data_IF_282164864122
#
_entry.id   IF_282164864122
#
_cell.length_a   1.000
_cell.length_b   1.000
_cell.length_c   1.000
_cell.angle_alpha   90.00
_cell.angle_beta   90.00
_cell.angle_gamma   90.00
#
_symmetry.space_group_name_H-M   'P 1'
#
loop_
_entity.id
_entity.type
_entity.pdbx_description
1 polymer ?
#
# COMPACT_ATOMS: atom_id res chain seq x y z
N UNK A 1 -35.45 -37.75 -19.22
CA UNK A 1 -35.20 -36.78 -17.38
C UNK A 1 -33.64 -36.24 -17.07
N UNK A 2 -32.67 -37.40 -17.04
CA UNK A 2 -30.93 -37.30 -16.98
C UNK A 2 -30.55 -36.08 -16.73
N UNK A 3 -30.48 -35.69 -17.97
CA UNK A 3 -29.73 -34.53 -19.20
C UNK A 3 -30.38 -32.87 -18.43
N UNK A 4 -31.72 -33.13 -17.67
CA UNK A 4 -32.51 -31.70 -17.49
C UNK A 4 -31.92 -31.62 -15.60
N UNK A 5 -31.76 -32.67 -15.02
CA UNK A 5 -31.09 -32.83 -14.11
C UNK A 5 -29.87 -32.59 -13.60
N UNK A 6 -28.79 -32.91 -14.31
CA UNK A 6 -27.22 -32.28 -14.59
C UNK A 6 -27.63 -30.59 -15.02
N UNK A 7 -28.01 -30.12 -16.26
CA UNK A 7 -28.50 -28.87 -15.95
C UNK A 7 -28.91 -28.04 -14.91
N UNK A 8 -29.94 -28.19 -14.30
CA UNK A 8 -30.26 -27.75 -13.42
C UNK A 8 -29.40 -27.76 -12.51
N UNK A 9 -28.53 -29.05 -12.03
CA UNK A 9 -27.65 -29.26 -10.99
C UNK A 9 -26.02 -28.47 -10.90
N UNK A 10 -25.87 -27.79 -12.14
CA UNK A 10 -25.13 -26.81 -13.16
C UNK A 10 -25.70 -25.28 -12.73
N UNK A 11 -26.67 -25.48 -12.83
CA UNK A 11 -27.22 -23.65 -12.79
C UNK A 11 -27.56 -23.84 -11.45
N UNK A 12 -27.15 -24.70 -10.51
CA UNK A 12 -27.89 -24.51 -8.91
C UNK A 12 -26.33 -24.16 -8.53
N UNK A 13 -25.59 -25.06 -8.70
CA UNK A 13 -24.36 -24.68 -8.43
C UNK A 13 -23.27 -23.31 -8.71
N UNK A 14 -23.93 -23.07 -9.58
CA UNK A 14 -23.20 -21.76 -10.03
C UNK A 14 -23.89 -20.57 -9.52
N UNK A 15 -24.99 -20.71 -9.33
CA UNK A 15 -25.87 -19.44 -8.32
C UNK A 15 -25.27 -19.82 -6.97
N UNK A 16 -24.87 -20.81 -6.06
CA UNK A 16 -24.72 -20.75 -5.30
C UNK A 16 -22.67 -20.76 -4.75
N UNK A 17 -22.19 -20.77 -5.76
CA UNK A 17 -20.95 -20.41 -5.94
C UNK A 17 -20.53 -18.81 -6.21
N UNK A 18 -21.91 -18.35 -6.83
CA UNK A 18 -21.91 -17.01 -7.35
C UNK A 18 -21.97 -16.17 -5.88
N UNK A 19 -23.28 -16.66 -5.01
CA UNK A 19 -23.73 -16.11 -4.10
C UNK A 19 -23.09 -16.05 -2.73
N UNK A 20 -22.13 -17.13 -2.81
CA UNK A 20 -21.09 -17.55 -1.93
C UNK A 20 -20.11 -16.55 -2.46
N UNK A 21 -19.15 -16.76 -3.35
CA UNK A 21 -18.96 -15.56 -3.48
C UNK A 21 -18.68 -14.40 -3.52
N UNK A 22 -20.06 -13.72 -3.29
CA UNK A 22 -20.82 -12.39 -3.13
C UNK A 22 -20.32 -12.21 -1.79
N UNK A 23 -21.42 -13.11 -1.13
CA UNK A 23 -21.24 -12.91 0.80
C UNK A 23 -19.63 -12.55 1.31
N UNK A 24 -18.75 -13.70 0.65
CA UNK A 24 -17.53 -13.36 0.92
C UNK A 24 -16.71 -11.94 0.27
N UNK A 25 -17.03 -11.61 -0.56
CA UNK A 25 -16.47 -10.45 -1.34
C UNK A 25 -17.10 -9.11 -0.44
N UNK A 26 -18.77 -9.13 -0.31
CA UNK A 26 -18.84 -8.20 0.52
C UNK A 26 -18.16 -8.24 2.51
N UNK A 27 -18.44 -9.56 2.80
CA UNK A 27 -17.68 -9.25 4.07
C UNK A 27 -16.51 -9.28 4.02
N UNK A 28 -15.41 -9.47 3.06
CA UNK A 28 -14.21 -8.71 2.79
C UNK A 28 -14.54 -7.06 2.68
N UNK A 29 -15.02 -6.72 1.85
CA UNK A 29 -15.10 -5.42 2.25
C UNK A 29 -15.76 -4.72 2.97
N UNK A 30 -16.59 -5.12 3.64
CA UNK A 30 -17.06 -4.69 4.99
C UNK A 30 -16.31 -4.82 6.08
N UNK A 31 -15.35 -5.78 6.28
CA UNK A 31 -14.40 -5.81 7.29
C UNK A 31 -13.12 -5.18 6.80
N UNK A 32 -12.88 -4.33 5.43
CA UNK A 32 -11.74 -3.61 5.48
C UNK A 32 -12.36 -2.30 5.53
N UNK A 33 -13.48 -2.39 5.57
CA UNK A 33 -14.03 -0.28 5.22
C UNK A 33 -14.38 -0.47 7.04
N UNK A 34 -15.06 -1.07 7.82
CA UNK A 34 -15.54 -1.29 9.08
C UNK A 34 -14.71 -2.00 10.29
N UNK A 35 -13.67 -2.98 9.89
CA UNK A 35 -12.82 -3.74 10.93
C UNK A 35 -11.13 -2.83 10.86
N UNK A 36 -10.82 -2.44 12.28
CA UNK A 36 -9.59 -1.79 11.96
C UNK A 36 -9.50 -0.37 11.53
N UNK A 37 -10.61 0.47 11.10
CA UNK A 37 -10.47 2.37 10.54
C UNK A 37 -10.82 2.84 11.60
N UNK A 38 -11.02 2.29 12.65
CA UNK A 38 -11.30 3.30 13.97
C UNK A 38 -9.87 3.52 14.56
N UNK A 39 -9.85 5.53 14.53
CA UNK A 39 -9.01 5.85 14.78
C UNK A 39 -7.83 5.98 13.61
N UNK A 40 -8.24 5.50 12.32
CA UNK A 40 -7.20 5.31 10.93
C UNK A 40 -7.01 6.55 11.02
N UNK A 41 -7.78 7.89 10.36
CA UNK A 41 -7.76 9.06 10.02
C UNK A 41 -6.43 9.80 11.19
N UNK A 42 -6.90 9.58 12.23
CA UNK A 42 -5.79 10.05 13.20
C UNK A 42 -4.33 9.45 13.11
N UNK A 43 -4.29 8.09 13.51
CA UNK A 43 -2.28 7.48 13.14
C UNK A 43 -2.47 7.82 11.85
N UNK A 44 -3.25 7.61 10.38
CA UNK A 44 -2.57 8.69 9.21
C UNK A 44 -2.27 9.62 9.60
N UNK A 45 -2.54 10.67 10.06
CA UNK A 45 -2.06 12.06 10.34
C UNK A 45 -1.04 11.86 11.09
N UNK A 46 -0.57 11.01 12.48
CA UNK A 46 -0.13 11.06 13.24
C UNK A 46 1.29 10.51 12.59
N UNK A 47 1.30 9.28 11.75
CA UNK A 47 2.32 8.89 10.97
C UNK A 47 3.26 10.37 9.59
N UNK A 48 2.31 10.69 9.04
CA UNK A 48 2.25 12.23 8.32
C UNK A 48 3.04 12.77 8.72
N UNK A 49 3.15 12.70 9.89
CA UNK A 49 4.08 13.85 10.86
C UNK A 49 5.47 13.60 11.41
N UNK A 50 5.86 12.06 11.12
CA UNK A 50 7.00 11.42 11.09
C UNK A 50 7.58 11.60 9.36
N UNK A 51 8.53 12.45 9.61
CA UNK A 51 9.59 12.90 8.60
C UNK A 51 10.00 12.14 7.85
N UNK A 52 10.71 10.91 8.82
CA UNK A 52 11.15 9.78 8.35
C UNK A 52 10.88 9.32 7.27
N UNK A 53 8.94 8.89 7.22
CA UNK A 53 8.76 8.09 6.58
C UNK A 53 7.67 8.64 5.35
N UNK A 54 7.52 9.84 5.65
CA UNK A 54 7.54 10.14 4.31
C UNK A 54 8.25 11.03 3.85
N UNK A 55 9.44 11.88 4.03
CA UNK A 55 11.00 11.61 3.17
C UNK A 55 11.10 10.62 2.49
N UNK A 56 11.41 9.27 3.55
CA UNK A 56 11.63 7.92 2.53
C UNK A 56 10.76 7.60 1.29
N UNK A 57 9.49 7.66 1.45
CA UNK A 57 8.70 7.42 0.60
C UNK A 57 8.96 8.46 -0.83
N UNK A 58 8.99 9.50 -0.64
CA UNK A 58 9.48 10.90 -1.78
C UNK A 58 10.45 10.71 -2.30
N UNK A 59 11.79 10.09 -1.45
CA UNK A 59 12.90 9.75 -1.94
C UNK A 59 12.71 8.65 -3.11
N UNK A 60 11.91 7.60 -2.28
CA UNK A 60 11.82 6.65 -3.44
C UNK A 60 11.17 6.99 -4.52
N UNK A 61 10.00 7.75 -4.52
CA UNK A 61 9.76 8.20 -5.87
C UNK A 61 10.48 9.19 -6.56
N UNK A 62 10.94 10.06 -5.94
CA UNK A 62 12.03 10.86 -6.51
C UNK A 62 13.23 9.83 -7.63
N UNK A 63 13.78 8.87 -6.91
CA UNK A 63 14.58 8.10 -7.42
C UNK A 63 14.22 7.23 -8.60
N UNK A 64 13.15 6.84 -8.67
CA UNK A 64 12.58 6.02 -9.34
C UNK A 64 12.16 7.06 -10.84
N UNK A 65 11.89 8.25 -10.43
CA UNK A 65 11.10 9.69 -11.54
C UNK A 65 13.40 9.78 -12.21
N UNK A 66 13.97 9.67 -11.44
CA UNK A 66 15.11 9.65 -12.13
C UNK A 66 15.99 8.63 -12.99
N UNK A 67 15.09 7.46 -12.97
CA UNK A 67 15.44 6.20 -13.42
C UNK A 67 15.93 5.23 -12.94
N UNK A 68 16.31 5.58 -11.31
CA UNK A 68 16.70 4.37 -10.08
C UNK A 68 16.25 3.25 -10.04
N UNK A 69 16.62 2.54 -10.24
CA UNK A 69 15.75 1.02 -9.54
C UNK A 69 15.91 1.16 -7.93
N UNK A 70 14.88 1.23 -7.52
CA UNK A 70 14.16 0.88 -5.65
C UNK A 70 15.00 -0.33 -5.09
N UNK A 71 15.45 -0.60 -4.34
CA UNK A 71 15.58 -2.00 -3.25
C UNK A 71 14.24 -1.83 -2.53
N UNK A 72 13.73 -2.70 -3.01
CA UNK A 72 11.90 -2.59 -2.30
C UNK A 72 12.17 -3.63 -1.50
N UNK A 73 12.80 -4.23 -1.12
CA UNK A 73 13.16 -5.50 -0.07
C UNK A 73 13.68 -4.44 1.33
N UNK A 74 14.34 -3.95 1.04
CA UNK A 74 14.97 -2.81 1.99
C UNK A 74 14.09 -2.26 2.66
N UNK A 75 13.42 -1.32 1.31
CA UNK A 75 12.34 -0.32 1.71
C UNK A 75 11.21 -0.96 2.40
N UNK A 76 10.79 -2.14 2.26
CA UNK A 76 9.20 -2.64 2.78
C UNK A 76 9.71 -2.75 4.46
N UNK A 77 11.26 -3.48 4.65
CA UNK A 77 11.40 -3.92 6.22
C UNK A 77 11.46 -2.67 6.58
N UNK A 78 12.52 -1.70 6.17
CA UNK A 78 11.98 -0.28 7.05
C UNK A 78 11.45 0.18 7.10
N UNK A 79 10.20 0.16 6.40
CA UNK A 79 8.83 0.82 6.63
C UNK A 79 7.93 -0.11 7.33
N UNK A 80 7.95 -1.26 7.35
CA UNK A 80 7.37 -2.02 8.57
C UNK A 80 7.46 -2.02 9.80
N UNK A 81 9.08 -2.02 9.98
CA UNK A 81 9.48 -1.31 11.50
C UNK A 81 9.02 -0.07 12.38
N UNK A 82 9.10 1.00 11.28
CA UNK A 82 8.75 2.00 11.24
C UNK A 82 7.52 2.28 11.56
N UNK A 83 6.61 1.38 11.03
CA UNK A 83 5.30 1.57 11.14
C UNK A 83 4.16 0.19 12.32
N UNK A 84 5.17 -0.33 12.15
CA UNK A 84 4.89 -1.56 13.47
C UNK A 84 4.09 -0.81 14.69
N UNK A 85 4.71 0.25 15.18
CA UNK A 85 3.82 0.97 16.42
C UNK A 85 2.68 1.51 15.95
N UNK A 86 1.74 1.40 14.93
CA UNK A 86 0.58 1.86 14.48
C UNK A 86 -0.05 0.37 14.26
N UNK A 87 0.50 -0.09 14.32
CA UNK A 87 -0.42 -1.43 13.82
C UNK A 87 -1.11 -2.24 15.34
N UNK A 88 -2.06 -2.42 15.17
CA UNK A 88 -3.15 -2.92 15.89
C UNK A 88 -3.74 -4.14 16.02
N UNK A 89 -3.09 -4.94 15.06
CA UNK A 89 -3.53 -6.49 14.83
C UNK A 89 -4.26 -6.94 13.96
N UNK A 90 -4.95 -5.90 12.80
CA UNK A 90 -6.15 -5.62 12.43
C UNK A 90 -5.93 -4.77 10.64
N UNK A 91 -4.40 -5.20 10.52
CA UNK A 91 -3.98 -5.05 9.19
C UNK A 91 -3.97 -3.17 9.01
N UNK A 92 -4.46 -2.53 10.42
CA UNK A 92 -4.03 -0.96 10.17
C UNK A 92 -2.94 -0.17 9.87
N UNK A 93 -1.55 -0.46 10.01
CA UNK A 93 -0.24 -0.45 9.33
C UNK A 93 -0.42 -0.43 7.76
N UNK A 94 -0.74 -1.35 7.33
CA UNK A 94 -1.40 -2.09 5.76
C UNK A 94 -2.06 -0.51 5.30
N UNK A 95 -3.40 -0.16 5.88
CA UNK A 95 -4.06 0.78 5.28
C UNK A 95 -3.55 2.09 5.50
N UNK A 96 -2.67 2.23 6.95
CA UNK A 96 -1.76 3.54 6.89
C UNK A 96 -0.68 3.56 5.65
N UNK A 97 0.04 2.52 5.47
CA UNK A 97 1.11 2.71 4.79
C UNK A 97 0.43 3.00 3.11
N UNK A 98 -0.42 2.13 2.63
CA UNK A 98 -0.82 2.59 1.62
C UNK A 98 -1.85 4.10 1.14
N UNK A 99 -2.38 4.83 2.06
CA UNK A 99 -2.43 6.26 2.82
C UNK A 99 -1.54 6.97 2.30
N UNK A 100 -0.57 6.90 3.01
CA UNK A 100 0.80 7.30 3.31
C UNK A 100 1.79 7.50 1.94
N UNK A 101 1.98 6.27 1.19
CA UNK A 101 2.60 6.09 0.01
C UNK A 101 1.82 6.99 -1.51
N UNK A 102 0.38 6.68 -1.12
CA UNK A 102 -0.58 7.51 -1.75
C UNK A 102 0.09 8.96 -1.63
N UNK A 103 -0.17 9.23 -0.53
CA UNK A 103 0.48 11.02 -0.29
C UNK A 103 1.83 11.50 -0.58
N UNK A 104 2.84 10.53 -0.51
CA UNK A 104 4.06 11.20 -0.44
C UNK A 104 4.20 11.21 -2.00
N UNK A 105 3.82 10.12 -2.78
CA UNK A 105 3.95 9.85 -4.32
C UNK A 105 3.35 10.98 -4.84
N UNK A 106 1.93 11.32 -4.32
CA UNK A 106 1.55 12.54 -4.83
C UNK A 106 2.11 14.03 -4.86
N UNK A 107 3.20 13.89 -3.73
CA UNK A 107 3.80 15.06 -3.45
C UNK A 107 5.19 15.22 -4.14
N UNK A 108 5.67 14.27 -4.50
CA UNK A 108 6.63 13.77 -5.37
C UNK A 108 6.36 14.32 -6.64
N UNK A 109 5.16 13.57 -7.39
CA UNK A 109 4.75 13.53 -8.57
C UNK A 109 4.43 15.21 -8.75
N UNK A 110 3.70 15.97 -7.80
CA UNK A 110 3.38 17.39 -8.10
C UNK A 110 4.53 18.53 -8.40
N UNK A 111 5.68 17.69 -7.84
CA UNK A 111 7.10 18.89 -7.92
C UNK A 111 7.25 18.65 -9.95
N UNK A 112 7.50 20.08 -10.20
CA UNK A 112 8.01 20.01 -11.75
C UNK A 112 9.35 19.55 -12.09
N UNK A 113 10.24 19.84 -11.40
CA UNK A 113 11.74 19.45 -11.47
C UNK A 113 12.31 18.60 -10.28
N UNK A 114 11.80 16.94 -10.84
CA UNK A 114 12.16 16.05 -10.07
C UNK A 114 13.95 15.49 -9.97
N UNK A 115 14.83 16.09 -10.40
CA UNK A 115 16.08 15.97 -10.45
C UNK A 115 16.34 16.85 -9.80
N UNK A 116 15.92 17.92 -9.84
CA UNK A 116 16.45 19.21 -8.49
C UNK A 116 16.18 18.88 -6.96
N UNK A 117 14.63 18.40 -7.04
CA UNK A 117 14.42 17.87 -5.53
C UNK A 117 14.79 16.83 -5.05
N UNK A 118 15.16 15.79 -5.71
CA UNK A 118 16.24 14.47 -5.40
C UNK A 118 17.23 14.80 -4.93
N UNK A 119 17.70 15.96 -5.41
CA UNK A 119 19.20 16.71 -4.84
C UNK A 119 18.31 17.23 -3.61
N UNK A 120 17.62 18.43 -3.75
CA UNK A 120 17.44 19.31 -2.50
C UNK A 120 17.08 18.53 -1.53
N UNK A 121 16.01 17.20 -1.47
CA UNK A 121 16.14 16.48 -0.70
C UNK A 121 17.50 15.38 0.10
N UNK A 122 18.45 15.76 -0.50
CA UNK A 122 19.27 14.98 -0.21
C UNK A 122 19.48 13.79 -0.08
N UNK A 123 18.48 13.09 -1.18
CA UNK A 123 18.06 11.92 -0.78
C UNK A 123 18.71 10.72 -0.75
N UNK A 124 20.04 10.82 -1.90
CA UNK A 124 21.46 10.20 -1.93
C UNK A 124 22.03 10.14 -0.73
N UNK A 125 22.45 10.47 0.03
CA UNK A 125 23.22 10.99 1.10
C UNK A 125 22.16 10.98 1.95
N UNK A 126 20.93 10.88 2.90
CA UNK A 126 20.20 10.48 3.87
C UNK A 126 19.78 8.74 3.51
N UNK A 127 19.27 8.76 2.24
CA UNK A 127 18.87 7.14 1.99
C UNK A 127 19.46 6.35 0.59
N UNK A 128 21.20 6.26 1.01
CA UNK A 128 22.20 6.36 0.07
C UNK A 128 21.67 4.11 -0.27
N UNK A 129 21.24 3.97 0.76
CA UNK A 129 20.91 1.80 0.67
C UNK A 129 19.39 1.87 0.20
N UNK A 130 18.73 2.92 -0.71
CA UNK A 130 17.60 2.58 -1.35
C UNK A 130 17.45 2.41 -2.75
N UNK A 131 18.68 2.77 -3.03
CA UNK A 131 19.19 2.20 -4.58
C UNK A 131 18.82 0.75 -4.81
N UNK A 132 19.10 -0.20 -5.72
CA UNK A 132 19.50 -1.15 -5.76
C UNK A 132 21.19 -1.14 -6.71
N UNK A 133 21.94 -1.76 -5.96
CA UNK A 133 23.30 -1.76 -6.26
C UNK A 133 23.21 -3.20 -7.69
N UNK A 134 23.22 -2.80 -8.91
CA UNK A 134 23.76 -3.74 -9.76
C UNK A 134 25.20 -3.89 -9.70
N UNK A 135 24.84 -5.64 -9.67
CA UNK A 135 25.66 -6.95 -9.65
C UNK A 135 26.35 -7.26 -10.85
#
# INVERSE_FOLDING_TARGET
>A
MRKLSYIALFIFGLLLGASLAYITLQKVIASRGGIGMHGFVATANKVLQQREITELLICSKLAMNAGHKIDNISLNMRLNTLLKPYDNGHQRAFYVLVYIKGYAFGVANSIKDKIKAYDDYACQTQYSWLLKQEH
#
